data_IF_940281591786
#
_entry.id   IF_940281591786
#
_cell.length_a   1.000
_cell.length_b   1.000
_cell.length_c   1.000
_cell.angle_alpha   90.00
_cell.angle_beta   90.00
_cell.angle_gamma   90.00
#
_symmetry.space_group_name_H-M   'P 1'
#
loop_
_entity.id
_entity.type
_entity.pdbx_description
1 polymer ?
#
# COMPACT_ATOMS: atom_id res chain seq x y z
N UNK A 1 12.98 12.37 -17.61
CA UNK A 1 12.05 13.00 -16.45
C UNK A 1 12.63 11.67 -15.40
N UNK A 2 13.14 11.72 -14.48
CA UNK A 2 13.42 10.41 -13.22
C UNK A 2 12.21 10.29 -12.41
N UNK A 3 11.46 9.19 -13.21
CA UNK A 3 10.38 8.60 -12.98
C UNK A 3 10.63 7.97 -11.46
N UNK A 4 10.12 8.57 -10.32
CA UNK A 4 10.35 7.54 -9.17
C UNK A 4 9.57 6.70 -8.80
N UNK A 5 10.42 6.11 -7.56
CA UNK A 5 9.47 4.65 -7.29
C UNK A 5 9.43 4.35 -5.75
N UNK A 6 8.24 3.84 -5.45
CA UNK A 6 8.54 3.46 -4.08
C UNK A 6 7.99 2.11 -3.46
N UNK A 7 8.67 1.42 -2.97
CA UNK A 7 8.83 -0.09 -3.01
C UNK A 7 8.07 -0.10 -1.38
N UNK A 8 6.97 -0.87 -1.20
CA UNK A 8 6.08 -1.22 -0.13
C UNK A 8 6.66 -3.17 0.46
N UNK A 9 6.83 -3.08 1.19
CA UNK A 9 7.13 -4.45 2.28
C UNK A 9 6.38 -4.89 3.56
N UNK A 10 5.48 -6.05 3.24
CA UNK A 10 4.87 -6.59 4.23
C UNK A 10 5.09 -7.91 4.56
N UNK A 11 4.96 -8.15 6.38
CA UNK A 11 4.95 -9.48 6.34
C UNK A 11 3.63 -9.77 6.05
N UNK A 12 3.60 -11.20 5.63
CA UNK A 12 2.17 -12.22 5.29
C UNK A 12 2.30 -13.14 6.27
N UNK A 13 1.10 -13.66 6.75
CA UNK A 13 0.53 -14.79 7.03
C UNK A 13 0.49 -15.82 6.35
N UNK A 14 0.39 -17.06 6.42
CA UNK A 14 0.08 -18.25 5.98
C UNK A 14 -1.18 -18.31 5.21
N UNK A 15 -2.72 -18.01 5.89
CA UNK A 15 -4.01 -17.59 5.57
C UNK A 15 -4.04 -16.24 5.19
N UNK A 16 -2.90 -15.24 4.67
CA UNK A 16 -3.18 -14.70 3.98
C UNK A 16 -2.78 -14.69 2.57
N UNK A 17 -3.94 -14.72 1.73
CA UNK A 17 -4.33 -14.80 0.25
C UNK A 17 -4.33 -13.58 -0.50
N UNK A 18 -4.43 -12.08 -0.08
CA UNK A 18 -4.55 -10.69 -0.81
C UNK A 18 -3.85 -10.31 0.13
N UNK A 19 -3.20 -8.96 -0.52
CA UNK A 19 -2.95 -7.95 0.31
C UNK A 19 -3.85 -6.58 -0.33
N UNK A 20 -4.18 -5.80 0.75
CA UNK A 20 -5.38 -4.29 -0.14
C UNK A 20 -4.56 -2.74 0.25
N UNK A 21 -3.84 -2.63 -0.93
CA UNK A 21 -3.35 -1.54 -0.66
C UNK A 21 -3.74 0.00 -0.99
N UNK A 22 -3.90 0.52 -0.15
CA UNK A 22 -4.33 1.43 0.51
C UNK A 22 -3.14 3.64 0.59
N UNK A 23 -3.39 4.26 -1.08
CA UNK A 23 -2.95 5.03 -0.34
C UNK A 23 -3.62 6.92 -0.72
N UNK A 24 -3.10 7.84 0.28
CA UNK A 24 -3.50 8.96 0.18
C UNK A 24 -1.99 10.00 -0.30
N UNK A 25 -2.69 10.59 -1.00
CA UNK A 25 -1.95 11.64 -1.66
C UNK A 25 -1.97 13.27 -1.03
N UNK A 26 -0.80 13.86 -0.75
CA UNK A 26 -0.94 15.41 -0.11
C UNK A 26 -2.26 15.62 0.56
N UNK A 27 -2.41 13.97 1.56
CA UNK A 27 -3.37 14.67 2.51
C UNK A 27 -4.38 14.20 2.74
N UNK A 28 -4.82 13.83 1.38
CA UNK A 28 -6.61 13.06 0.76
C UNK A 28 -6.54 11.93 1.35
N UNK A 29 -8.18 11.26 1.67
CA UNK A 29 -8.74 10.32 1.82
C UNK A 29 -8.16 8.69 2.23
N UNK A 30 -7.47 8.66 2.50
CA UNK A 30 -7.15 6.94 2.17
C UNK A 30 -8.12 6.42 0.62
N UNK A 31 -7.66 5.56 -0.19
CA UNK A 31 -8.48 5.09 -0.95
C UNK A 31 -7.79 3.69 -1.70
N UNK A 32 -9.02 2.67 -1.94
CA UNK A 32 -8.04 1.51 -2.47
C UNK A 32 -7.29 2.01 -3.83
N UNK A 33 -5.68 1.64 -3.78
CA UNK A 33 -4.80 1.77 -4.86
C UNK A 33 -4.32 0.28 -5.93
N UNK A 34 -4.58 -0.57 -5.19
CA UNK A 34 -4.28 -1.83 -5.73
C UNK A 34 -4.41 -2.77 -4.62
N UNK A 35 -4.81 -4.14 -5.01
CA UNK A 35 -5.47 -5.45 -4.73
C UNK A 35 -4.23 -6.40 -5.24
N UNK A 36 -3.48 -7.21 -4.62
CA UNK A 36 -2.93 -8.36 -4.83
C UNK A 36 -2.23 -8.85 -4.20
N UNK A 37 -1.67 -10.23 -4.86
CA UNK A 37 -0.90 -11.30 -3.79
C UNK A 37 0.14 -11.22 -3.87
N UNK A 38 0.46 -11.54 -2.29
CA UNK A 38 1.96 -11.32 -1.92
C UNK A 38 2.38 -10.09 -0.74
N UNK A 39 3.94 -10.02 -0.65
CA UNK A 39 4.18 -9.51 0.40
C UNK A 39 5.13 -8.28 -0.08
N UNK A 40 4.96 -7.71 -1.49
CA UNK A 40 5.50 -7.03 -1.52
C UNK A 40 4.83 -5.70 -2.95
N UNK A 41 4.78 -4.58 -2.84
CA UNK A 41 4.27 -3.50 -3.90
C UNK A 41 5.46 -2.63 -4.56
N UNK A 42 4.98 -2.04 -5.55
CA UNK A 42 5.97 -1.23 -6.00
C UNK A 42 4.95 -0.12 -6.82
N UNK A 43 4.79 1.20 -6.60
CA UNK A 43 4.43 2.55 -6.85
C UNK A 43 5.55 3.15 -7.61
N UNK A 44 4.85 3.00 -9.14
CA UNK A 44 5.71 3.60 -9.82
C UNK A 44 4.83 5.50 -10.30
N UNK A 45 3.54 5.61 -9.89
CA UNK A 45 3.18 6.41 -10.25
C UNK A 45 3.21 7.59 -9.13
N UNK A 46 4.35 8.10 -9.25
CA UNK A 46 5.13 9.39 -8.25
C UNK A 46 5.35 10.03 -8.75
N UNK A 47 4.86 11.09 -8.14
CA UNK A 47 5.33 12.37 -8.68
C UNK A 47 6.54 13.77 -7.66
N UNK A 48 7.12 14.40 -7.89
CA UNK A 48 8.00 14.83 -7.03
C UNK A 48 7.75 16.37 -6.62
N UNK A 49 7.63 16.21 -5.32
CA UNK A 49 6.82 17.64 -4.64
C UNK A 49 5.69 16.63 -4.15
N UNK A 50 5.43 15.75 -4.12
CA UNK A 50 3.82 15.20 -3.39
C UNK A 50 4.02 14.39 -2.48
N UNK A 51 3.36 14.02 -1.25
CA UNK A 51 3.44 13.28 -0.12
C UNK A 51 2.56 12.26 -0.34
N UNK A 52 2.76 11.22 -0.03
CA UNK A 52 2.40 9.64 -0.25
C UNK A 52 2.28 9.12 0.90
N UNK A 53 1.25 8.70 1.37
CA UNK A 53 0.89 7.97 2.76
C UNK A 53 0.31 6.82 2.30
N UNK A 54 0.96 5.30 3.07
CA UNK A 54 0.54 4.49 2.88
C UNK A 54 -0.06 3.46 3.57
N UNK A 55 -1.20 2.30 3.69
CA UNK A 55 -2.16 1.43 4.34
C UNK A 55 -1.90 0.42 4.19
N UNK A 56 -1.93 -0.96 4.59
CA UNK A 56 -2.15 -2.08 3.98
C UNK A 56 -2.97 -2.78 5.00
N UNK A 57 -3.78 -3.59 4.12
CA UNK A 57 -4.41 -4.79 4.88
C UNK A 57 -4.65 -6.03 3.96
N UNK A 58 -4.42 -6.85 5.03
CA UNK A 58 -4.25 -8.69 4.55
C UNK A 58 -5.64 -9.16 4.55
N UNK A 59 -6.25 -9.65 3.36
CA UNK A 59 -7.24 -10.55 3.50
C UNK A 59 -7.00 -11.63 3.63
N UNK A 60 -7.88 -12.59 4.18
CA UNK A 60 -7.80 -14.04 4.24
C UNK A 60 -8.96 -14.76 3.07
N UNK A 61 -8.67 -16.59 3.44
CA UNK A 61 -9.49 -17.04 2.46
C UNK A 61 -10.85 -16.99 3.02
N UNK A 62 -11.01 -16.58 4.01
CA UNK A 62 -12.94 -15.86 4.27
C UNK A 62 -12.92 -15.26 3.90
N UNK A 63 -12.53 -14.04 3.36
CA UNK A 63 -12.82 -12.48 2.99
C UNK A 63 -12.86 -11.48 4.04
N UNK A 64 -12.04 -12.46 5.15
CA UNK A 64 -11.73 -10.84 6.26
C UNK A 64 -10.33 -10.71 6.20
N UNK A 65 -10.73 -9.28 6.77
CA UNK A 65 -9.63 -8.30 6.60
C UNK A 65 -9.08 -7.94 7.96
N UNK A 66 -7.82 -8.08 8.04
CA UNK A 66 -6.95 -7.83 9.03
C UNK A 66 -6.87 -6.17 9.62
N UNK A 67 -6.20 -5.72 10.77
CA UNK A 67 -6.41 -4.99 10.94
C UNK A 67 -5.56 -3.60 9.93
N UNK A 68 -5.87 -2.48 9.96
CA UNK A 68 -4.51 -1.57 9.57
C UNK A 68 -3.62 -1.74 9.73
N UNK A 69 -2.23 -1.75 8.68
CA UNK A 69 -0.94 -1.40 9.20
C UNK A 69 -0.71 -0.48 9.87
N UNK A 70 0.49 0.10 10.43
CA UNK A 70 0.58 1.33 10.63
C UNK A 70 0.58 2.52 9.14
N UNK A 71 0.43 3.47 9.28
CA UNK A 71 1.21 4.28 8.28
C UNK A 71 2.61 4.81 8.12
N UNK A 72 2.41 4.51 6.83
CA UNK A 72 4.14 4.93 6.29
C UNK A 72 3.40 6.27 5.65
N UNK A 73 4.31 7.38 5.80
CA UNK A 73 4.63 8.79 4.62
C UNK A 73 5.68 9.11 4.49
N UNK A 74 5.63 8.98 3.44
CA UNK A 74 6.90 9.39 2.36
C UNK A 74 6.71 10.83 1.36
N UNK A 75 7.42 11.33 1.44
CA UNK A 75 7.68 12.88 0.37
C UNK A 75 8.55 12.48 -0.82
N UNK A 76 7.69 12.61 -2.09
CA UNK A 76 8.81 12.29 -3.07
C UNK A 76 8.70 13.47 -3.73
#
# INVERSE_FOLDING_TARGET
MAEGKIELSWSTHPSSTKAIVYRSVNGEPFRIYNTLNGSMFIDGDVTVGYSYAYIVRLENQSEMLSMYSEEVKISY
#
